data_IF_344176750976
#
_entry.id   IF_344176750976
#
_cell.length_a   1.000
_cell.length_b   1.000
_cell.length_c   1.000
_cell.angle_alpha   90.00
_cell.angle_beta   90.00
_cell.angle_gamma   90.00
#
_symmetry.space_group_name_H-M   'P 1'
#
loop_
_entity.id
_entity.type
_entity.pdbx_description
1 polymer ?
#
# COMPACT_ATOMS: atom_id res chain seq x y z
N UNK A 1 -5.38 10.80 6.26
CA UNK A 1 -5.82 12.03 5.01
C UNK A 1 -4.48 11.78 3.52
N UNK A 2 -5.02 11.59 2.63
CA UNK A 2 -4.29 11.48 1.78
C UNK A 2 -3.35 13.07 1.18
N UNK A 3 -2.48 13.01 1.77
CA UNK A 3 -1.58 14.88 1.47
C UNK A 3 -1.39 14.82 -0.18
N UNK A 4 -0.62 13.78 -0.91
CA UNK A 4 -0.24 13.70 -2.01
C UNK A 4 -0.46 12.57 -2.90
N UNK A 5 -0.07 12.54 -4.06
CA UNK A 5 -0.66 11.18 -4.98
C UNK A 5 -0.32 11.77 -6.17
N UNK A 6 0.94 10.47 -6.31
CA UNK A 6 1.65 10.96 -7.78
C UNK A 6 1.51 9.44 -8.56
N UNK A 7 1.26 9.15 -10.05
CA UNK A 7 1.10 8.11 -10.53
C UNK A 7 2.14 8.26 -12.03
N UNK A 8 2.92 7.00 -12.08
CA UNK A 8 3.35 6.75 -13.36
C UNK A 8 2.19 6.24 -14.27
N UNK A 9 1.83 5.94 -15.18
CA UNK A 9 0.75 5.20 -16.15
C UNK A 9 1.44 4.98 -17.38
N UNK A 10 1.17 3.66 -17.63
CA UNK A 10 1.95 3.18 -18.74
C UNK A 10 1.12 2.45 -19.68
N UNK A 11 0.18 2.38 -20.94
CA UNK A 11 -0.81 1.90 -21.52
C UNK A 11 -1.92 2.27 -20.87
N UNK A 12 -2.54 3.19 -20.25
CA UNK A 12 -3.63 3.40 -19.30
C UNK A 12 -3.73 2.63 -17.95
N UNK A 13 -2.68 1.68 -17.51
CA UNK A 13 -2.50 1.12 -16.41
C UNK A 13 -1.50 1.89 -15.73
N UNK A 14 -1.95 2.65 -13.98
CA UNK A 14 -0.75 2.87 -13.25
C UNK A 14 0.33 1.95 -13.06
N UNK A 15 1.49 1.76 -13.29
CA UNK A 15 2.70 1.12 -13.04
C UNK A 15 3.43 1.29 -11.64
N UNK A 16 3.30 2.50 -10.93
CA UNK A 16 3.98 2.87 -9.81
C UNK A 16 3.06 4.13 -9.23
N UNK A 17 3.21 3.96 -8.31
CA UNK A 17 2.26 5.26 -7.46
C UNK A 17 3.14 5.27 -6.34
N UNK A 18 3.05 6.45 -6.15
CA UNK A 18 3.20 7.25 -4.53
C UNK A 18 2.46 7.83 -3.93
N UNK A 19 1.97 7.71 -2.51
CA UNK A 19 0.97 7.94 -1.58
C UNK A 19 1.94 8.53 -0.47
N UNK A 20 1.59 10.10 -0.07
CA UNK A 20 1.82 10.63 1.12
C UNK A 20 0.69 10.66 2.04
N UNK A 21 0.16 10.25 3.18
CA UNK A 21 -0.51 10.35 3.62
C UNK A 21 -0.15 10.36 5.01
N UNK A 22 -1.42 11.18 5.87
CA UNK A 22 -1.30 11.25 7.50
C UNK A 22 -1.99 10.09 8.24
N UNK A 23 -1.37 9.11 9.12
CA UNK A 23 -2.47 8.29 9.63
C UNK A 23 -3.03 8.80 10.83
N UNK A 24 -4.26 8.59 11.50
CA UNK A 24 -5.10 6.87 10.61
C UNK A 24 -5.16 7.20 9.34
N UNK A 25 -4.96 6.23 8.36
CA UNK A 25 -5.75 5.59 7.46
C UNK A 25 -5.83 4.08 7.04
N UNK A 26 -7.03 3.99 7.53
CA UNK A 26 -7.57 2.76 6.97
C UNK A 26 -7.97 2.67 5.36
N UNK A 27 -7.00 2.47 4.38
CA UNK A 27 -7.62 2.09 3.43
C UNK A 27 -8.17 1.01 2.82
N UNK A 28 -9.28 1.14 2.23
CA UNK A 28 -10.12 0.22 1.51
C UNK A 28 -8.90 0.39 -0.04
N UNK A 29 -8.28 -1.12 -0.65
CA UNK A 29 -7.63 -1.10 -1.20
C UNK A 29 -8.14 -0.86 -2.84
N UNK A 30 -7.47 0.99 -3.05
CA UNK A 30 -7.66 0.65 -4.23
C UNK A 30 -6.05 0.62 -5.08
N UNK A 31 -5.68 -0.78 -4.32
CA UNK A 31 -4.46 -1.67 -5.24
C UNK A 31 -5.17 -2.82 -6.00
N UNK A 32 -4.82 -2.77 -7.45
CA UNK A 32 -5.43 -3.38 -8.38
C UNK A 32 -5.39 -5.06 -7.94
N UNK A 33 -5.96 -5.49 -8.05
CA UNK A 33 -6.07 -7.41 -8.14
C UNK A 33 -4.56 -7.81 -8.65
N UNK A 34 -3.43 -7.84 -8.41
CA UNK A 34 -2.99 -8.18 -9.19
C UNK A 34 -1.41 -8.29 -8.07
N UNK A 35 -0.31 -9.23 -8.15
CA UNK A 35 1.12 -9.16 -7.61
C UNK A 35 1.29 -7.29 -7.93
N UNK A 36 1.65 -6.98 -6.88
CA UNK A 36 2.04 -5.36 -6.20
C UNK A 36 3.56 -5.36 -5.00
N UNK A 37 4.18 -4.46 -5.25
CA UNK A 37 4.92 -4.51 -3.82
C UNK A 37 4.97 -3.09 -3.41
N UNK A 38 4.63 -3.03 -1.97
CA UNK A 38 4.75 -2.29 -1.23
C UNK A 38 5.90 -1.79 -0.88
N UNK A 39 6.41 -0.31 -1.00
CA UNK A 39 7.70 0.28 -0.06
C UNK A 39 6.91 1.52 0.90
N UNK A 40 7.84 0.85 2.03
CA UNK A 40 7.34 2.56 2.94
C UNK A 40 8.87 2.71 3.68
N UNK A 41 8.87 4.41 2.76
CA UNK A 41 9.80 4.83 2.90
C UNK A 41 9.84 6.10 4.72
N UNK A 42 8.36 6.39 5.42
CA UNK A 42 8.45 6.82 6.34
C UNK A 42 6.97 5.92 6.77
N UNK A 43 7.12 5.84 8.19
CA UNK A 43 5.95 5.07 8.59
C UNK A 43 5.88 3.76 8.64
N UNK A 44 4.58 3.49 9.27
CA UNK A 44 4.76 1.75 8.72
C UNK A 44 3.31 1.12 8.48
N UNK A 45 2.45 0.05 8.29
CA UNK A 45 1.83 -0.52 8.10
C UNK A 45 0.75 -2.00 8.21
N UNK A 46 -0.27 -2.22 9.04
CA UNK A 46 -0.14 -3.52 9.65
C UNK A 46 -1.00 -4.03 8.10
N UNK A 47 -0.53 -5.14 7.71
CA UNK A 47 -1.15 -6.06 6.54
C UNK A 47 -2.15 -6.57 7.17
N UNK A 48 -3.23 -6.96 6.59
CA UNK A 48 -3.96 -8.05 7.49
C UNK A 48 -5.05 -8.68 6.10
N UNK A 49 -4.85 -10.34 6.29
CA UNK A 49 -5.90 -11.03 5.54
C UNK A 49 -6.82 -11.95 6.35
N UNK A 50 -7.79 -12.88 5.83
CA UNK A 50 -7.98 -13.73 6.75
C UNK A 50 -6.92 -14.66 7.45
N UNK A 51 -6.18 -14.86 7.01
CA UNK A 51 -4.90 -16.32 7.81
C UNK A 51 -4.07 -15.56 8.10
N UNK A 52 -3.88 -14.34 7.93
CA UNK A 52 -2.51 -13.56 8.55
C UNK A 52 -2.40 -12.06 8.57
N UNK A 53 -1.60 -11.25 9.66
CA UNK A 53 -1.23 -10.33 9.75
C UNK A 53 0.31 -10.17 10.03
N UNK A 54 0.66 -8.96 8.92
CA UNK A 54 2.23 -8.38 9.01
C UNK A 54 2.10 -7.02 8.98
N UNK A 55 3.59 -7.11 9.92
CA UNK A 55 3.71 -5.78 10.36
C UNK A 55 4.72 -5.21 9.39
N UNK A 56 4.61 -4.09 8.60
CA UNK A 56 5.88 -3.57 7.78
C UNK A 56 5.51 -2.04 8.45
N UNK A 57 7.62 -2.14 8.54
CA UNK A 57 7.91 -1.05 9.19
C UNK A 57 8.47 0.09 8.18
N UNK A 58 9.18 1.16 8.52
CA UNK A 58 10.13 2.06 7.43
C UNK A 58 11.11 1.27 7.11
N UNK A 59 11.63 1.58 5.82
CA UNK A 59 12.23 0.82 5.00
C UNK A 59 11.92 -0.35 4.12
N UNK A 60 10.72 -0.93 4.70
CA UNK A 60 10.91 -2.24 4.75
C UNK A 60 9.91 -2.46 2.87
N UNK A 61 10.14 -3.34 2.36
CA UNK A 61 8.65 -3.71 1.32
C UNK A 61 8.62 -4.94 1.48
N UNK A 62 7.47 -5.31 1.10
CA UNK A 62 6.64 -6.33 0.48
C UNK A 62 5.93 -6.62 -1.01
N UNK A 63 6.32 -7.97 -1.20
CA UNK A 63 5.21 -8.03 -2.51
C UNK A 63 4.17 -9.11 -2.32
N UNK A 64 3.38 -8.65 -2.21
CA UNK A 64 1.62 -9.76 -2.14
C UNK A 64 0.91 -9.65 -3.41
N UNK A 65 -0.28 -10.36 -3.25
CA UNK A 65 -1.85 -10.31 -4.24
C UNK A 65 -2.22 -8.92 -3.82
N UNK A 66 -2.15 -7.59 -3.96
CA UNK A 66 -2.76 -6.47 -3.86
C UNK A 66 -4.35 -6.52 -4.27
N UNK A 67 -5.35 -5.74 -3.44
CA UNK A 67 -6.88 -6.73 -3.59
C UNK A 67 -7.27 -7.98 -2.51
N UNK A 68 -6.08 -8.41 -1.91
CA UNK A 68 -6.77 -9.55 -1.08
C UNK A 68 -6.35 -8.83 0.62
N UNK A 69 -5.66 -8.00 0.68
CA UNK A 69 -5.27 -7.98 1.72
C UNK A 69 -6.11 -5.83 2.20
N UNK A 70 -5.85 -5.98 3.63
CA UNK A 70 -6.15 -4.71 4.55
C UNK A 70 -5.23 -3.94 4.65
N UNK A 71 -5.00 -2.95 4.18
CA UNK A 71 -3.37 -1.95 5.08
C UNK A 71 -4.22 -0.77 5.76
N UNK A 72 -3.17 -0.87 6.64
CA UNK A 72 -3.99 0.03 8.53
C UNK A 72 -2.57 0.88 8.71
N UNK A 73 -2.74 1.95 7.85
CA UNK A 73 -1.49 2.90 8.04
C UNK A 73 -0.86 3.24 9.56
N UNK A 74 0.24 3.58 9.98
CA UNK A 74 0.36 4.22 11.30
C UNK A 74 2.20 5.22 11.20
#
# INVERSE_FOLDING_TARGET
>A
MVNNRQHIDLGGKTVIEKLEVTPPLRQKPILQDEACSLHFNKGGSHISAPTEKITIKENESILLKCGTYFADLF
#
